data_IF_038636937029
#
_entry.id   IF_038636937029
#
_cell.length_a   1.000
_cell.length_b   1.000
_cell.length_c   1.000
_cell.angle_alpha   90.00
_cell.angle_beta   90.00
_cell.angle_gamma   90.00
#
_symmetry.space_group_name_H-M   'P 1'
#
loop_
_entity.id
_entity.type
_entity.pdbx_description
1 polymer ?
#
# COMPACT_ATOMS: atom_id res chain seq x y z
N UNK A 1 2.28 -11.44 -8.13
CA UNK A 1 3.45 -11.66 -7.41
C UNK A 1 2.99 -13.21 -7.17
N UNK A 2 2.69 -13.55 -5.66
CA UNK A 2 2.89 -14.94 -5.20
C UNK A 2 2.57 -16.04 -6.00
N UNK A 3 1.46 -15.97 -6.83
CA UNK A 3 0.79 -16.35 -8.43
C UNK A 3 1.61 -16.96 -9.32
N UNK A 4 2.27 -16.04 -9.71
CA UNK A 4 3.27 -15.61 -10.84
C UNK A 4 4.62 -16.51 -10.11
N UNK A 5 4.83 -16.44 -9.12
CA UNK A 5 5.49 -17.34 -8.42
C UNK A 5 4.94 -18.72 -8.25
N UNK A 6 4.30 -19.71 -9.07
CA UNK A 6 3.54 -20.64 -8.23
C UNK A 6 3.24 -21.32 -7.39
N UNK A 7 2.72 -20.17 -6.05
CA UNK A 7 2.27 -20.27 -4.92
C UNK A 7 1.30 -19.30 -4.63
N UNK A 8 -0.17 -20.13 -3.66
CA UNK A 8 -1.07 -19.07 -3.15
C UNK A 8 -1.01 -19.10 -1.80
N UNK A 9 -0.83 -17.94 -1.07
CA UNK A 9 -1.41 -18.12 0.61
C UNK A 9 -2.47 -18.51 0.86
N UNK A 10 -2.44 -18.76 1.88
CA UNK A 10 -3.76 -19.48 2.50
C UNK A 10 -4.16 -17.84 3.54
N UNK A 11 -5.22 -17.99 2.89
CA UNK A 11 -5.79 -16.50 3.91
C UNK A 11 -6.31 -17.43 5.24
N UNK A 12 -5.53 -16.94 6.32
CA UNK A 12 -5.82 -17.26 7.84
C UNK A 12 -6.80 -16.16 8.73
N UNK A 13 -6.71 -14.83 8.50
CA UNK A 13 -7.62 -14.09 9.03
C UNK A 13 -7.85 -12.79 7.95
N UNK A 14 -8.82 -12.02 8.27
CA UNK A 14 -9.18 -10.96 7.11
C UNK A 14 -9.57 -10.12 8.30
N UNK A 15 -9.06 -8.50 7.62
CA UNK A 15 -9.22 -7.18 8.48
C UNK A 15 -9.39 -5.86 7.29
N UNK A 16 -9.80 -4.93 7.93
CA UNK A 16 -10.07 -3.64 6.82
C UNK A 16 -9.20 -2.74 7.21
N UNK A 17 -8.88 -2.61 8.46
CA UNK A 17 -7.90 -1.43 8.78
C UNK A 17 -6.28 -1.65 8.70
N UNK A 18 -5.42 -0.98 8.13
CA UNK A 18 -3.98 -1.40 8.02
C UNK A 18 -3.34 -1.59 9.31
N UNK A 19 -3.71 -1.24 10.55
CA UNK A 19 -3.66 -1.48 12.14
C UNK A 19 -3.40 -2.58 12.47
N UNK A 20 -4.52 -3.03 12.38
CA UNK A 20 -5.33 -4.41 12.31
C UNK A 20 -4.28 -5.79 11.93
N UNK A 21 -3.67 -5.76 10.59
CA UNK A 21 -3.32 -6.52 9.29
C UNK A 21 -1.38 -6.56 10.51
N UNK A 22 -0.94 -5.84 11.17
CA UNK A 22 -0.10 -5.19 11.51
C UNK A 22 -0.03 -6.00 12.84
N UNK A 23 -0.96 -5.51 13.70
CA UNK A 23 -1.24 -6.63 14.59
C UNK A 23 -1.52 -7.66 14.83
N UNK A 24 -1.89 -8.43 13.69
CA UNK A 24 -1.65 -9.88 13.66
C UNK A 24 -0.41 -10.73 13.22
N UNK A 25 0.38 -9.96 12.38
CA UNK A 25 1.67 -10.03 12.52
C UNK A 25 2.65 -10.06 13.89
N UNK A 26 2.46 -8.93 14.63
CA UNK A 26 2.74 -8.95 16.17
C UNK A 26 2.08 -9.88 16.73
N UNK A 27 1.08 -10.38 16.87
CA UNK A 27 1.02 -11.40 17.39
C UNK A 27 1.14 -12.96 17.33
N UNK A 28 1.59 -12.81 16.00
CA UNK A 28 2.96 -14.04 15.46
C UNK A 28 1.51 -15.17 14.53
N UNK A 29 0.58 -14.22 14.30
CA UNK A 29 -0.73 -15.40 13.78
C UNK A 29 -0.55 -15.31 11.68
N UNK A 30 0.64 -14.53 11.34
CA UNK A 30 1.15 -14.75 10.32
C UNK A 30 2.39 -13.79 9.52
N UNK A 31 2.38 -13.36 8.14
CA UNK A 31 3.16 -12.16 7.66
C UNK A 31 2.53 -11.49 6.67
N UNK A 32 2.88 -10.63 6.70
CA UNK A 32 2.47 -9.63 5.82
C UNK A 32 2.94 -9.78 4.35
N UNK A 33 2.50 -9.29 3.23
CA UNK A 33 3.52 -8.54 2.73
C UNK A 33 2.52 -7.33 2.20
N UNK A 34 3.20 -5.65 2.06
CA UNK A 34 2.71 -4.67 1.96
C UNK A 34 3.27 -3.60 0.97
N UNK A 35 2.75 -2.85 0.94
CA UNK A 35 3.84 -1.73 -0.34
C UNK A 35 4.56 -0.72 0.87
N UNK A 36 6.01 -0.70 0.24
CA UNK A 36 7.06 -0.19 0.84
C UNK A 36 6.62 1.21 1.60
N UNK A 37 5.90 1.84 0.96
CA UNK A 37 5.22 3.39 1.40
C UNK A 37 4.99 3.40 2.61
N UNK A 38 4.28 2.51 3.17
CA UNK A 38 3.84 2.34 4.92
C UNK A 38 4.98 1.57 5.71
N UNK A 39 6.02 0.85 5.16
CA UNK A 39 6.76 0.02 5.82
C UNK A 39 7.96 0.99 6.28
N UNK A 40 8.18 2.49 6.10
CA UNK A 40 9.01 3.31 5.97
C UNK A 40 8.70 3.92 7.74
N UNK A 41 7.76 3.58 8.30
CA UNK A 41 7.33 3.72 9.88
C UNK A 41 8.01 2.49 10.31
N UNK A 42 9.05 2.52 11.04
CA UNK A 42 9.90 1.07 11.74
C UNK A 42 8.65 1.01 13.41
N UNK A 43 8.02 0.06 12.85
CA UNK A 43 7.70 -0.91 14.10
C UNK A 43 7.93 -1.86 14.84
N UNK A 44 8.10 -1.02 16.08
CA UNK A 44 9.27 -2.02 17.42
C UNK A 44 8.49 -3.43 17.54
N UNK A 45 8.92 -4.57 17.30
CA UNK A 45 8.66 -6.04 17.06
C UNK A 45 8.68 -6.51 16.04
N UNK A 46 8.58 -5.83 14.97
CA UNK A 46 8.26 -5.94 13.39
C UNK A 46 9.57 -6.08 12.88
N UNK A 47 9.89 -7.09 11.82
CA UNK A 47 11.28 -6.93 10.94
C UNK A 47 10.38 -6.87 9.46
N UNK A 48 11.04 -5.93 8.59
CA UNK A 48 10.71 -5.51 7.14
C UNK A 48 11.93 -6.28 6.30
N UNK A 49 11.76 -7.02 4.79
CA UNK A 49 12.70 -7.22 4.19
C UNK A 49 12.16 -6.53 2.94
N UNK A 50 12.37 -6.02 1.78
CA UNK A 50 12.13 -5.44 0.24
C UNK A 50 12.48 -6.43 -0.40
N UNK A 51 11.33 -7.10 -0.94
CA UNK A 51 11.15 -7.52 -2.26
C UNK A 51 11.34 -6.69 -3.53
N UNK A 52 12.42 -6.83 -4.27
CA UNK A 52 12.44 -6.03 -5.44
C UNK A 52 12.59 -6.69 -6.55
N UNK A 53 11.81 -7.60 -6.95
CA UNK A 53 11.79 -8.12 -8.26
C UNK A 53 10.39 -8.60 -8.59
N UNK A 54 9.37 -7.40 -7.72
CA UNK A 54 8.10 -7.49 -7.78
C UNK A 54 8.13 -5.88 -9.10
N UNK A 55 7.32 -6.17 -10.28
CA UNK A 55 6.56 -4.90 -10.84
C UNK A 55 5.81 -3.69 -9.98
N UNK A 56 5.53 -2.24 -10.19
CA UNK A 56 5.21 -1.75 -9.65
C UNK A 56 3.48 -2.18 -9.13
N UNK A 57 3.89 -1.94 -7.81
CA UNK A 57 2.42 -2.71 -6.81
C UNK A 57 1.42 -1.99 -6.91
N UNK A 58 1.37 -1.11 -6.99
CA UNK A 58 0.25 0.22 -6.91
C UNK A 58 0.52 1.29 -7.67
N UNK A 59 -0.85 1.09 -8.53
CA UNK A 59 -0.99 2.38 -9.38
C UNK A 59 -1.89 3.58 -8.18
N UNK A 60 -0.92 4.94 -8.22
CA UNK A 60 -1.63 6.05 -7.26
C UNK A 60 -2.34 7.03 -8.27
N UNK A 61 -3.84 7.26 -7.74
CA UNK A 61 -4.53 8.03 -8.56
C UNK A 61 -5.16 9.46 -7.66
N UNK A 62 -4.96 10.34 -7.66
CA UNK A 62 -5.59 11.51 -7.43
C UNK A 62 -7.05 11.94 -7.56
N UNK A 63 -7.89 11.85 -6.40
CA UNK A 63 -9.29 11.77 -6.78
C UNK A 63 -10.10 12.96 -5.61
N UNK A 64 -10.88 13.23 -6.52
CA UNK A 64 -11.90 14.53 -6.11
C UNK A 64 -13.32 14.84 -6.44
N UNK A 65 -13.62 15.09 -6.42
CA UNK A 65 -15.45 15.21 -6.80
C UNK A 65 -15.69 16.29 -7.75
N UNK A 66 -15.80 15.58 -8.95
CA UNK A 66 -16.06 16.58 -10.29
C UNK A 66 -16.94 18.03 -9.69
N UNK A 67 -17.68 18.04 -9.36
CA UNK A 67 -18.19 19.40 -9.50
C UNK A 67 -18.10 20.61 -8.22
N UNK A 68 -17.17 20.12 -7.74
CA UNK A 68 -16.68 21.14 -6.76
C UNK A 68 -15.62 22.49 -7.15
N UNK A 69 -15.66 23.31 -7.02
CA UNK A 69 -14.50 24.37 -7.21
C UNK A 69 -13.73 24.35 -5.87
N UNK A 70 -12.82 23.51 -5.99
CA UNK A 70 -11.60 23.23 -4.93
C UNK A 70 -10.50 24.35 -5.34
N UNK A 71 -10.30 25.62 -4.70
CA UNK A 71 -9.24 26.55 -5.08
C UNK A 71 -7.74 26.06 -5.06
N UNK A 72 -7.48 24.91 -3.99
CA UNK A 72 -6.45 24.28 -4.02
C UNK A 72 -6.22 23.56 -5.02
N UNK A 73 -7.15 22.79 -5.56
CA UNK A 73 -6.95 21.64 -7.31
C UNK A 73 -6.11 22.22 -8.22
N UNK A 74 -6.00 23.21 -8.79
CA UNK A 74 -5.84 22.86 -9.96
C UNK A 74 -3.82 23.16 -9.29
N UNK A 75 -3.99 23.95 -7.86
CA UNK A 75 -2.39 24.26 -7.97
C UNK A 75 -2.00 22.99 -6.98
N UNK A 76 -2.06 21.82 -6.77
CA UNK A 76 -2.25 20.40 -6.05
C UNK A 76 -1.92 19.61 -7.70
N UNK A 77 -2.70 19.99 -8.35
CA UNK A 77 -2.63 18.97 -10.09
C UNK A 77 -1.34 19.57 -10.63
N UNK A 78 -0.67 21.09 -10.60
CA UNK A 78 0.78 21.40 -11.08
C UNK A 78 1.48 20.76 -10.52
N UNK A 79 1.61 20.38 -9.22
CA UNK A 79 2.46 19.38 -8.67
C UNK A 79 2.80 18.16 -8.47
N UNK A 80 1.84 17.16 -9.06
CA UNK A 80 2.22 16.12 -9.46
C UNK A 80 2.35 15.76 -10.82
N UNK A 81 3.66 14.85 -11.14
CA UNK A 81 4.60 14.66 -12.22
C UNK A 81 3.93 13.83 -12.69
N UNK A 82 3.75 13.94 -14.07
CA UNK A 82 3.03 12.82 -15.43
C UNK A 82 1.82 13.42 -15.38
N UNK A 83 0.94 14.24 -15.79
CA UNK A 83 -0.59 14.16 -16.45
C UNK A 83 -0.75 13.24 -17.89
N UNK A 84 -0.18 12.06 -17.31
CA UNK A 84 -0.69 11.57 -18.59
C UNK A 84 -2.21 10.83 -18.70
N UNK A 85 -2.96 12.21 -19.19
CA UNK A 85 -4.52 11.59 -19.55
C UNK A 85 -4.55 10.95 -20.38
#
# INVERSE_FOLDING_TARGET
MCLERGFAPKTGQVAYLRDEFFTFVLLGMGILIYPENVVRAKRAGLKAVPIRDVGKVVDVSAVWRKEIRNPALQGFLDLVPDRTV
#
